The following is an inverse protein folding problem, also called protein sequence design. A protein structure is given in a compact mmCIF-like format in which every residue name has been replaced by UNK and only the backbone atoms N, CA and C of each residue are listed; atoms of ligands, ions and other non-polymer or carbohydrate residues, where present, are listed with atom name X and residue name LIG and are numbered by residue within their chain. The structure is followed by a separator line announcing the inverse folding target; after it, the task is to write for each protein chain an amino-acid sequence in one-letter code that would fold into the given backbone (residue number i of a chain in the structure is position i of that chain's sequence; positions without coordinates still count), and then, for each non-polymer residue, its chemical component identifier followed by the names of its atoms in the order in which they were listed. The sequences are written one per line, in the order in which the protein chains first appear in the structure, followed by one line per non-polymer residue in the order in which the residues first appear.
data_IF_203582975480
#
_entry.id   IF_203582975480
#
_cell.length_a   1.000
_cell.length_b   1.000
_cell.length_c   1.000
_cell.angle_alpha   90.00
_cell.angle_beta   90.00
_cell.angle_gamma   90.00
#
_symmetry.space_group_name_H-M   'P 1'
#
loop_
_entity.id
_entity.type
_entity.pdbx_description
1 polymer ?
#
# COMPACT_ATOMS: atom_id res chain seq x y z
N UNK A 1 17.98 -44.13 -36.56
CA UNK A 1 17.75 -45.56 -35.70
C UNK A 1 17.29 -45.04 -34.25
N UNK A 2 16.42 -45.50 -33.99
CA UNK A 2 15.74 -45.48 -32.32
C UNK A 2 15.89 -44.03 -31.47
N UNK A 3 14.85 -43.27 -31.44
CA UNK A 3 13.53 -43.60 -30.25
C UNK A 3 14.05 -43.68 -28.84
N UNK A 4 13.32 -42.90 -28.02
CA UNK A 4 12.35 -43.28 -26.98
C UNK A 4 12.78 -41.37 -25.98
N UNK A 5 11.12 -41.31 -25.78
CA UNK A 5 10.80 -40.57 -24.53
C UNK A 5 10.89 -41.19 -23.11
N UNK A 6 10.74 -40.11 -22.38
CA UNK A 6 10.27 -40.19 -20.64
C UNK A 6 11.24 -40.27 -19.55
N UNK A 7 10.64 -39.54 -18.42
CA UNK A 7 11.12 -39.33 -16.95
C UNK A 7 11.50 -37.67 -16.73
N UNK A 8 11.24 -37.11 -16.42
CA UNK A 8 10.35 -36.46 -14.82
C UNK A 8 10.58 -37.25 -13.82
N UNK A 9 10.99 -36.35 -13.00
CA UNK A 9 10.97 -36.54 -11.52
C UNK A 9 11.95 -37.23 -10.63
N UNK A 10 12.85 -36.59 -10.54
CA UNK A 10 13.64 -36.64 -9.18
C UNK A 10 15.48 -35.88 -8.97
N UNK A 11 14.96 -34.65 -8.39
CA UNK A 11 17.06 -34.71 -8.07
C UNK A 11 16.68 -33.06 -7.50
N UNK A 12 15.34 -32.72 -7.05
CA UNK A 12 15.54 -31.56 -5.85
C UNK A 12 16.79 -32.00 -4.54
N UNK A 13 17.58 -32.42 -4.14
CA UNK A 13 18.56 -32.71 -3.27
C UNK A 13 19.87 -32.69 -3.47
N UNK A 14 20.39 -31.58 -3.94
CA UNK A 14 22.27 -31.71 -4.04
C UNK A 14 22.41 -30.41 -4.69
N UNK A 15 22.01 -29.15 -4.54
CA UNK A 15 22.65 -27.44 -4.71
C UNK A 15 22.57 -26.81 -3.72
N UNK A 16 20.78 -26.93 -2.38
CA UNK A 16 21.02 -26.34 -1.76
C UNK A 16 22.79 -26.84 -0.51
N UNK A 17 23.71 -27.40 -1.05
CA UNK A 17 24.61 -27.39 -0.52
C UNK A 17 26.07 -26.43 -1.45
N UNK A 18 25.67 -25.55 -2.27
CA UNK A 18 26.53 -25.02 -3.72
C UNK A 18 26.47 -23.77 -3.31
N UNK A 19 25.08 -22.86 -2.85
CA UNK A 19 25.10 -21.31 -2.21
C UNK A 19 26.17 -21.15 -1.02
N UNK A 20 26.27 -21.94 0.71
CA UNK A 20 26.94 -21.69 1.46
C UNK A 20 28.68 -21.32 1.56
N UNK A 21 29.21 -22.50 0.20
CA UNK A 21 30.37 -22.38 0.37
C UNK A 21 30.94 -20.78 -0.60
N UNK A 22 30.10 -20.42 -1.30
CA UNK A 22 30.20 -19.92 -2.23
C UNK A 22 30.00 -17.84 -1.43
N UNK A 23 29.68 -17.88 -0.46
CA UNK A 23 29.06 -16.90 0.72
C UNK A 23 30.76 -16.69 1.46
N UNK A 24 30.99 -17.89 2.06
CA UNK A 24 32.05 -18.14 2.84
C UNK A 24 33.13 -17.52 1.99
N UNK A 25 33.20 -17.99 1.11
CA UNK A 25 34.56 -17.13 -0.33
C UNK A 25 34.35 -15.96 -0.31
N UNK A 26 32.92 -15.23 -0.67
CA UNK A 26 32.86 -13.63 -0.44
C UNK A 26 33.24 -12.93 0.81
N UNK A 27 32.93 -13.33 1.95
CA UNK A 27 33.05 -13.29 3.07
C UNK A 27 34.51 -13.15 3.14
N UNK A 28 35.51 -14.46 2.98
CA UNK A 28 36.70 -14.47 3.17
C UNK A 28 37.80 -13.25 2.36
N UNK A 29 37.04 -13.08 1.18
CA UNK A 29 37.74 -12.33 -0.08
C UNK A 29 37.43 -11.23 -0.09
N UNK A 30 36.16 -10.29 1.32
CA UNK A 30 36.10 -9.28 1.49
C UNK A 30 37.04 -8.68 3.25
N UNK A 31 37.48 -9.83 3.63
CA UNK A 31 37.91 -9.48 4.96
C UNK A 31 40.01 -9.92 4.54
N UNK A 32 40.45 -9.61 3.56
CA UNK A 32 41.53 -9.85 3.17
C UNK A 32 42.07 -8.40 2.15
N UNK A 33 40.98 -7.31 1.67
CA UNK A 33 41.31 -6.01 0.73
C UNK A 33 42.16 -5.18 1.96
N UNK A 34 43.21 -5.33 1.59
CA UNK A 34 44.51 -4.29 2.17
C UNK A 34 44.31 -2.81 0.96
N UNK A 35 43.32 -2.35 1.32
CA UNK A 35 43.53 -0.71 0.86
C UNK A 35 44.81 -0.36 0.37
N UNK A 36 45.65 -0.07 -0.26
CA UNK A 36 47.11 0.52 -0.01
C UNK A 36 46.28 2.39 -0.04
N UNK A 37 46.65 2.79 1.24
CA UNK A 37 46.00 4.41 1.08
C UNK A 37 47.16 4.74 1.02
N UNK A 38 48.58 4.50 0.76
CA UNK A 38 49.61 5.13 0.58
C UNK A 38 49.99 6.38 -1.02
N UNK A 39 49.44 6.15 -1.32
CA UNK A 39 49.06 7.16 -2.71
C UNK A 39 48.00 8.55 -2.14
N UNK A 40 47.28 8.27 -1.51
CA UNK A 40 45.96 9.01 -0.72
C UNK A 40 46.43 10.19 0.19
N UNK A 41 47.49 9.84 0.74
CA UNK A 41 48.33 10.82 2.12
C UNK A 41 49.43 12.03 1.41
N UNK A 42 49.69 11.78 0.41
CA UNK A 42 50.58 12.85 0.14
C UNK A 42 49.97 14.01 -0.56
N UNK A 43 48.65 14.27 -0.65
CA UNK A 43 47.88 15.36 -1.16
C UNK A 43 47.18 15.91 0.08
N UNK A 44 46.85 15.27 1.14
CA UNK A 44 46.44 15.84 2.37
C UNK A 44 47.10 16.58 3.47
N UNK A 45 48.19 16.98 3.42
CA UNK A 45 49.22 17.43 3.81
C UNK A 45 49.52 19.05 3.53
N UNK A 46 48.84 19.80 2.61
CA UNK A 46 49.30 20.93 2.13
C UNK A 46 47.69 21.40 2.32
N UNK A 47 46.86 21.97 3.43
CA UNK A 47 45.89 22.29 3.55
C UNK A 47 45.64 22.79 5.46
N UNK A 48 46.45 23.72 5.72
CA UNK A 48 46.48 24.28 7.03
C UNK A 48 47.57 25.59 6.79
N UNK A 49 47.25 26.45 6.12
CA UNK A 49 47.29 27.62 5.36
C UNK A 49 46.31 28.36 4.65
N UNK A 50 46.24 29.85 4.56
CA UNK A 50 45.64 30.43 3.52
C UNK A 50 43.32 30.38 3.47
N UNK A 51 42.95 30.64 4.74
CA UNK A 51 42.39 31.63 5.07
C UNK A 51 42.52 32.84 4.97
N UNK A 52 42.58 33.75 3.87
CA UNK A 52 42.65 34.90 3.39
C UNK A 52 43.13 34.88 1.72
N UNK A 53 41.66 35.52 1.47
CA UNK A 53 41.62 36.22 -0.21
C UNK A 53 41.22 35.31 -1.15
N UNK A 54 40.19 35.86 -2.01
CA UNK A 54 40.10 35.74 -3.21
C UNK A 54 38.68 34.94 -3.54
N UNK A 55 37.94 35.47 -3.84
CA UNK A 55 36.66 35.32 -4.84
C UNK A 55 37.53 34.58 -6.19
N UNK A 56 36.14 33.56 -6.84
CA UNK A 56 36.69 32.85 -7.49
C UNK A 56 35.46 31.66 -7.46
N UNK A 57 33.95 31.87 -8.39
CA UNK A 57 33.62 31.00 -9.05
C UNK A 57 34.22 29.66 -9.67
N UNK A 58 33.95 28.40 -9.50
CA UNK A 58 34.19 27.00 -10.04
C UNK A 58 32.57 26.97 -10.55
N UNK A 59 32.45 27.00 -11.85
CA UNK A 59 31.28 25.88 -12.47
C UNK A 59 31.74 24.82 -12.62
N UNK A 60 30.71 23.76 -12.23
CA UNK A 60 30.68 22.53 -12.16
C UNK A 60 30.18 21.82 -13.36
N UNK A 61 30.68 21.55 -14.39
CA UNK A 61 30.00 21.08 -15.85
C UNK A 61 29.55 19.92 -15.29
N UNK A 62 28.08 19.21 -15.43
CA UNK A 62 27.34 18.17 -14.99
C UNK A 62 27.59 17.28 -16.85
N UNK A 63 28.03 15.90 -15.41
CA UNK A 63 28.00 14.90 -16.77
C UNK A 63 26.94 14.21 -17.09
N UNK A 64 26.58 14.52 -18.53
CA UNK A 64 25.41 14.35 -18.68
C UNK A 64 25.06 12.48 -18.95
N UNK A 65 24.02 11.70 -17.80
CA UNK A 65 24.08 10.46 -18.16
C UNK A 65 22.73 10.13 -19.33
N UNK A 66 23.34 8.80 -19.75
CA UNK A 66 22.32 8.14 -20.81
C UNK A 66 20.91 8.22 -20.53
N UNK A 67 20.36 7.87 -21.47
CA UNK A 67 18.55 7.98 -20.85
C UNK A 67 18.55 6.79 -19.88
N UNK A 68 19.33 5.71 -20.04
CA UNK A 68 19.04 4.27 -19.87
C UNK A 68 19.48 4.65 -18.27
N UNK A 69 20.83 5.12 -17.63
CA UNK A 69 21.26 5.59 -16.23
C UNK A 69 20.45 6.39 -15.71
N UNK A 70 19.98 7.75 -16.12
CA UNK A 70 18.49 8.42 -15.93
C UNK A 70 17.69 7.61 -15.13
N UNK A 71 17.10 6.84 -16.22
CA UNK A 71 16.10 5.93 -15.87
C UNK A 71 16.18 4.90 -14.54
N UNK A 72 17.43 4.09 -14.93
CA UNK A 72 17.31 3.38 -13.48
C UNK A 72 17.86 4.63 -12.25
N UNK A 73 17.90 5.22 -12.38
CA UNK A 73 18.75 5.88 -10.66
C UNK A 73 17.08 6.79 -10.47
N UNK A 74 16.51 7.11 -11.00
CA UNK A 74 15.29 7.65 -11.29
C UNK A 74 14.52 6.87 -11.01
N UNK A 75 14.57 4.92 -11.16
CA UNK A 75 13.44 4.15 -10.88
C UNK A 75 14.17 3.22 -9.26
N UNK A 76 15.86 3.67 -9.20
CA UNK A 76 16.26 3.36 -7.77
C UNK A 76 15.65 4.39 -6.66
N UNK A 77 15.76 5.97 -7.39
CA UNK A 77 15.08 6.60 -6.22
C UNK A 77 13.86 6.88 -6.11
N UNK A 78 13.30 6.26 -6.84
CA UNK A 78 11.53 6.01 -6.94
C UNK A 78 11.46 4.91 -5.94
N UNK A 79 11.89 3.89 -5.92
CA UNK A 79 11.95 2.57 -5.14
C UNK A 79 12.47 2.58 -3.77
N UNK A 80 13.47 3.72 -3.42
CA UNK A 80 14.21 3.73 -2.62
C UNK A 80 14.64 5.39 -2.34
N UNK A 81 13.84 5.75 -1.48
CA UNK A 81 14.51 6.93 -0.47
C UNK A 81 15.16 6.41 0.49
N UNK A 82 16.45 6.29 0.92
CA UNK A 82 17.06 5.94 1.81
C UNK A 82 15.64 5.38 2.91
N UNK A 83 14.77 5.78 3.62
CA UNK A 83 13.79 5.65 4.09
C UNK A 83 12.55 4.28 3.67
N UNK A 84 13.01 4.16 2.22
CA UNK A 84 11.63 3.09 1.96
C UNK A 84 10.29 3.55 1.24
N UNK A 85 10.44 5.08 1.65
CA UNK A 85 9.13 5.86 1.39
C UNK A 85 9.42 5.83 -0.38
N UNK A 86 7.51 6.48 -0.47
CA UNK A 86 7.47 7.37 -1.65
C UNK A 86 6.83 8.10 -1.89
N UNK A 87 6.90 9.21 -3.04
CA UNK A 87 6.54 10.45 -2.31
C UNK A 87 6.26 10.97 -4.12
N UNK A 88 4.41 11.32 -4.33
CA UNK A 88 3.82 12.23 -4.75
C UNK A 88 4.60 13.29 -5.57
N UNK A 89 4.71 13.61 -7.19
CA UNK A 89 4.55 15.37 -6.97
C UNK A 89 3.12 15.79 -6.61
N UNK A 90 2.82 17.01 -6.47
CA UNK A 90 1.74 17.60 -5.70
C UNK A 90 0.61 17.56 -6.94
N UNK A 91 -0.32 17.03 -6.43
CA UNK A 91 -1.71 16.86 -7.30
C UNK A 91 -1.90 18.06 -7.66
N UNK A 92 -3.34 18.76 -8.31
CA UNK A 92 -3.60 20.06 -8.47
C UNK A 92 -5.02 20.47 -7.65
N UNK A 93 -4.56 20.76 -6.83
CA UNK A 93 -5.64 21.41 -5.70
C UNK A 93 -7.10 22.48 -5.98
N UNK A 94 -7.98 21.79 -5.69
CA UNK A 94 -9.30 22.40 -5.41
C UNK A 94 -10.14 21.71 -4.56
N UNK A 95 -10.04 21.46 -3.42
CA UNK A 95 -11.77 20.83 -2.67
C UNK A 95 -11.67 21.63 -1.39
N UNK A 96 -13.09 22.08 -1.04
CA UNK A 96 -13.34 22.48 0.52
C UNK A 96 -12.60 22.04 1.41
N UNK A 97 -11.92 22.29 2.23
CA UNK A 97 -11.17 21.63 3.09
C UNK A 97 -12.23 22.06 4.59
N UNK A 98 -13.04 21.27 5.13
CA UNK A 98 -13.41 21.00 6.37
C UNK A 98 -12.49 20.90 7.14
N UNK A 99 -12.24 22.37 7.94
CA UNK A 99 -11.33 22.81 9.27
C UNK A 99 -12.10 21.60 9.99
N UNK A 100 -10.81 20.91 10.80
CA UNK A 100 -11.36 20.16 12.41
C UNK A 100 -10.75 18.66 11.82
N UNK A 101 -9.41 18.71 13.40
CA UNK A 101 -8.91 17.42 13.50
C UNK A 101 -10.09 16.40 13.83
N UNK A 102 -10.27 15.89 13.07
CA UNK A 102 -10.63 14.32 13.56
C UNK A 102 -10.31 13.55 14.51
N UNK A 103 -10.43 13.46 16.15
CA UNK A 103 -10.24 12.76 17.16
C UNK A 103 -9.15 12.09 17.69
N UNK A 104 -8.99 11.30 16.66
CA UNK A 104 -8.27 9.94 15.96
C UNK A 104 -7.01 9.95 15.76
N UNK A 105 -6.61 10.96 14.94
CA UNK A 105 -5.13 11.48 14.33
C UNK A 105 -4.24 11.01 15.85
N UNK A 106 -4.75 11.24 16.93
CA UNK A 106 -3.54 11.42 18.15
C UNK A 106 -3.49 9.75 18.76
N UNK A 107 -3.80 8.86 17.97
CA UNK A 107 -3.70 7.67 18.98
C UNK A 107 -2.33 6.55 18.34
N UNK A 108 -1.64 6.40 19.45
CA UNK A 108 -0.10 5.56 19.05
C UNK A 108 -0.76 4.15 19.85
N UNK A 109 -0.91 3.06 18.47
CA UNK A 109 -1.22 1.38 18.52
C UNK A 109 0.33 0.68 18.98
N UNK A 110 -0.28 -0.15 19.53
CA UNK A 110 0.84 -1.00 19.91
C UNK A 110 0.37 -2.49 19.69
N UNK A 111 0.73 -2.82 18.00
CA UNK A 111 0.45 -4.54 18.03
C UNK A 111 2.06 -5.06 18.38
N UNK A 112 1.37 -6.14 19.48
CA UNK A 112 2.57 -7.14 19.67
C UNK A 112 2.11 -8.45 18.33
N UNK A 113 3.42 -9.08 17.50
CA UNK A 113 2.96 -9.93 17.03
C UNK A 113 2.72 -11.52 17.73
N UNK A 114 1.44 -12.35 17.90
CA UNK A 114 0.95 -13.46 18.56
C UNK A 114 -0.03 -12.86 19.70
N UNK A 115 -0.07 -11.77 19.76
CA UNK A 115 -1.53 -11.07 20.90
C UNK A 115 -2.30 -11.93 20.33
N UNK A 116 -3.18 -12.64 21.35
CA UNK A 116 -4.39 -13.12 21.07
C UNK A 116 -5.73 -12.09 20.84
N UNK A 117 -6.33 -12.45 20.43
CA UNK A 117 -7.60 -11.73 20.06
C UNK A 117 -8.90 -12.30 19.66
N UNK A 118 -10.18 -11.62 20.33
CA UNK A 118 -11.19 -13.13 19.91
C UNK A 118 -11.41 -13.12 18.26
N UNK A 119 -11.63 -13.88 17.74
CA UNK A 119 -12.05 -14.13 16.63
C UNK A 119 -13.76 -14.03 15.95
N UNK A 120 -14.11 -13.26 15.08
CA UNK A 120 -14.86 -12.78 14.62
C UNK A 120 -15.56 -14.07 13.67
N UNK A 121 -16.97 -14.34 14.30
CA UNK A 121 -17.93 -15.23 14.55
C UNK A 121 -17.98 -15.36 12.71
N UNK A 122 -17.85 -15.96 11.92
CA UNK A 122 -18.15 -16.32 10.47
C UNK A 122 -20.04 -15.92 10.67
N UNK A 123 -20.48 -16.51 11.46
CA UNK A 123 -22.44 -16.19 11.75
C UNK A 123 -22.46 -14.88 12.11
N UNK A 124 -21.74 -13.82 12.68
CA UNK A 124 -21.93 -12.57 12.68
C UNK A 124 -21.74 -11.53 11.58
N UNK A 125 -21.01 -12.07 10.18
CA UNK A 125 -21.01 -11.88 9.16
C UNK A 125 -22.24 -11.80 8.14
N UNK A 126 -22.56 -10.98 7.04
CA UNK A 126 -23.53 -11.10 5.95
C UNK A 126 -22.93 -12.52 5.11
N UNK A 127 -24.38 -13.48 4.75
CA UNK A 127 -23.75 -14.34 4.50
C UNK A 127 -23.79 -14.06 2.59
N UNK A 128 -24.56 -13.11 1.95
CA UNK A 128 -24.10 -12.31 0.95
C UNK A 128 -23.98 -10.91 0.83
N UNK A 129 -22.54 -10.87 1.42
CA UNK A 129 -22.39 -9.67 1.27
C UNK A 129 -22.98 -8.27 -0.20
N UNK A 130 -22.97 -7.46 -0.01
CA UNK A 130 -23.75 -6.50 -0.86
C UNK A 130 -25.44 -6.92 -1.01
N UNK A 131 -25.97 -7.77 -0.53
CA UNK A 131 -27.08 -7.73 -1.10
C UNK A 131 -28.54 -6.33 -0.59
N UNK A 132 -29.35 -6.09 -1.65
CA UNK A 132 -29.85 -5.10 -1.26
C UNK A 132 -30.54 -5.36 0.32
N UNK A 133 -30.11 -4.14 0.98
CA UNK A 133 -30.71 -4.41 2.37
C UNK A 133 -32.16 -3.69 2.30
N UNK A 134 -33.37 -5.39 2.59
CA UNK A 134 -34.59 -4.84 2.58
C UNK A 134 -34.88 -3.48 3.79
N UNK A 135 -34.83 -2.72 3.28
CA UNK A 135 -35.40 -1.48 4.19
C UNK A 135 -36.43 -1.51 5.20
N UNK A 136 -36.09 -1.39 6.47
CA UNK A 136 -37.32 -1.45 7.30
C UNK A 136 -38.05 -0.87 6.77
N UNK A 137 -39.56 -1.07 6.48
CA UNK A 137 -40.48 0.09 6.25
C UNK A 137 -40.49 1.22 7.39
N UNK A 138 -39.75 2.40 6.74
CA UNK A 138 -40.36 3.28 7.35
C UNK A 138 -41.66 3.45 8.30
N UNK A 139 -41.48 3.33 9.65
CA UNK A 139 -42.92 4.05 10.30
C UNK A 139 -42.70 5.67 10.32
N UNK A 140 -43.18 6.86 10.01
CA UNK A 140 -42.70 8.11 9.42
C UNK A 140 -42.34 8.94 10.49
N UNK A 141 -41.16 9.64 10.39
CA UNK A 141 -41.05 10.94 10.64
C UNK A 141 -41.18 12.04 9.64
N UNK A 142 -41.80 12.61 8.71
CA UNK A 142 -41.23 13.71 8.09
C UNK A 142 -40.34 14.25 8.38
N UNK A 143 -39.27 14.75 8.27
CA UNK A 143 -38.48 16.09 8.11
C UNK A 143 -37.65 16.17 7.04
N UNK A 144 -38.31 17.22 5.94
CA UNK A 144 -37.95 17.40 4.47
C UNK A 144 -36.23 18.49 4.72
N UNK A 145 -35.20 17.49 4.31
CA UNK A 145 -34.01 18.11 4.28
C UNK A 145 -34.01 18.65 2.94
N UNK A 146 -33.12 19.84 2.68
CA UNK A 146 -33.55 20.38 1.17
C UNK A 146 -32.35 19.51 -0.08
N UNK A 147 -32.96 18.92 -1.07
CA UNK A 147 -31.88 18.34 -1.65
C UNK A 147 -31.35 19.45 -2.88
N UNK A 148 -30.08 19.29 -2.51
CA UNK A 148 -29.08 19.56 -3.20
C UNK A 148 -28.57 19.41 -4.73
N UNK A 149 -29.00 19.69 -5.57
CA UNK A 149 -28.60 18.64 -6.98
C UNK A 149 -27.06 18.76 -7.12
N UNK A 150 -26.91 17.93 -6.69
CA UNK A 150 -25.37 17.58 -7.16
C UNK A 150 -24.89 17.21 -8.49
N UNK A 151 -23.90 18.08 -9.36
CA UNK A 151 -23.23 17.62 -10.79
C UNK A 151 -22.15 16.78 -10.19
N UNK A 152 -21.28 16.20 -11.17
CA UNK A 152 -20.74 14.93 -11.15
C UNK A 152 -19.20 15.99 -11.48
N UNK A 153 -18.60 16.41 -10.67
CA UNK A 153 -16.86 16.36 -10.56
C UNK A 153 -15.79 16.01 -9.71
N UNK A 154 -14.63 15.86 -10.16
CA UNK A 154 -13.72 15.13 -9.81
C UNK A 154 -13.69 13.66 -9.27
N UNK A 155 -12.54 12.95 -10.47
CA UNK A 155 -12.36 11.61 -9.98
C UNK A 155 -12.23 10.49 -8.91
N UNK A 156 -12.94 9.89 -8.66
CA UNK A 156 -13.14 8.49 -8.48
C UNK A 156 -14.56 8.12 -8.59
N UNK A 157 -14.17 7.46 -9.71
CA UNK A 157 -15.58 6.70 -10.87
C UNK A 157 -16.41 5.53 -10.26
N UNK A 158 -17.64 5.36 -10.62
CA UNK A 158 -18.22 4.09 -10.70
C UNK A 158 -17.60 3.13 -10.53
N UNK A 159 -16.79 3.02 -10.99
CA UNK A 159 -15.81 1.46 -11.33
C UNK A 159 -14.44 1.99 -11.90
N UNK A 160 -13.71 0.67 -11.51
CA UNK A 160 -12.22 0.47 -10.88
C UNK A 160 -11.87 1.11 -12.34
N UNK A 161 -10.49 1.98 -12.17
CA UNK A 161 -9.36 2.75 -13.05
C UNK A 161 -9.00 1.17 -13.52
N UNK A 162 -9.22 1.14 -14.94
CA UNK A 162 -8.82 0.46 -16.07
C UNK A 162 -7.61 -0.28 -15.75
N UNK A 163 -6.11 0.56 -15.79
CA UNK A 163 -5.01 0.20 -15.41
C UNK A 163 -4.81 -0.74 -14.10
N UNK A 164 -5.33 -0.51 -13.01
CA UNK A 164 -5.42 -0.78 -11.80
C UNK A 164 -6.02 -2.40 -11.80
N UNK A 165 -7.68 -2.32 -12.29
CA UNK A 165 -8.09 -3.78 -12.50
C UNK A 165 -7.45 -4.32 -13.46
N UNK A 166 -6.20 -4.15 -14.41
CA UNK A 166 -5.52 -4.63 -15.51
C UNK A 166 -4.36 -5.04 -14.82
N UNK A 167 -3.59 -4.78 -13.54
CA UNK A 167 -2.45 -4.93 -12.55
C UNK A 167 -3.00 -5.96 -11.68
N UNK A 168 -4.29 -5.86 -11.47
CA UNK A 168 -4.86 -6.74 -10.06
C UNK A 168 -4.66 -7.69 -11.11
N UNK A 169 -5.73 -8.03 -12.15
CA UNK A 169 -5.93 -9.23 -12.57
C UNK A 169 -4.72 -9.77 -13.02
N UNK A 170 -3.64 -9.43 -13.69
CA UNK A 170 -2.36 -10.05 -14.16
C UNK A 170 -1.83 -10.92 -12.92
N UNK A 171 -1.98 -10.35 -11.80
CA UNK A 171 -1.08 -10.56 -10.39
C UNK A 171 -1.90 -12.08 -9.94
N UNK A 172 -3.26 -11.74 -9.73
CA UNK A 172 -4.10 -12.45 -9.31
C UNK A 172 -4.45 -14.02 -9.93
N UNK A 173 -4.01 -14.10 -11.45
CA UNK A 173 -3.93 -14.97 -12.43
C UNK A 173 -2.64 -15.79 -12.54
N UNK A 174 -1.41 -15.22 -12.27
CA UNK A 174 0.12 -15.00 -12.00
C UNK A 174 -0.13 -16.04 -11.01
N UNK A 175 -0.60 -15.40 -9.67
CA UNK A 175 -0.65 -16.14 -8.28
C UNK A 175 -1.68 -16.65 -7.82
N UNK A 176 -2.56 -17.47 -8.38
CA UNK A 176 -3.75 -17.94 -8.36
C UNK A 176 -3.56 -18.96 -7.29
N UNK A 177 -2.10 -19.80 -7.11
CA UNK A 177 -2.21 -20.91 -6.28
C UNK A 177 -1.77 -20.35 -4.83
N UNK A 178 -1.59 -19.44 -4.53
CA UNK A 178 -1.41 -18.75 -3.82
C UNK A 178 -2.59 -17.49 -2.69
N UNK A 179 -3.71 -18.00 -3.80
CA UNK A 179 -4.73 -16.94 -3.38
C UNK A 179 -6.00 -17.71 -2.99
N UNK A 180 -6.55 -17.56 -1.58
CA UNK A 180 -7.60 -18.88 -1.22
C UNK A 180 -8.97 -18.07 -1.78
N UNK A 181 -9.66 -17.01 -1.84
CA UNK A 181 -10.74 -16.78 -2.18
C UNK A 181 -10.66 -16.18 -3.39
N UNK A 182 -11.28 -17.17 -4.08
CA UNK A 182 -11.56 -16.90 -5.91
C UNK A 182 -12.81 -16.32 -6.14
N UNK A 183 -13.41 -15.54 -5.46
CA UNK A 183 -14.35 -15.05 -5.62
C UNK A 183 -14.41 -13.01 -5.54
N UNK A 184 -13.67 -12.97 -4.84
CA UNK A 184 -13.63 -11.29 -4.60
C UNK A 184 -11.84 -11.03 -5.24
N UNK A 185 -11.76 -9.97 -5.27
CA UNK A 185 -10.88 -8.80 -5.50
C UNK A 185 -10.84 -7.46 -5.11
N UNK A 186 -9.99 -7.00 -3.81
CA UNK A 186 -10.23 -5.40 -3.28
C UNK A 186 -9.42 -4.32 -4.38
N UNK A 187 -10.04 -3.53 -4.50
CA UNK A 187 -8.71 -2.38 -5.46
C UNK A 187 -8.50 -0.97 -4.89
N UNK A 188 -7.92 -0.54 -4.88
CA UNK A 188 -7.65 0.57 -4.20
C UNK A 188 -6.99 1.87 -5.01
N UNK A 189 -7.00 3.01 -4.98
CA UNK A 189 -6.99 3.68 -5.74
C UNK A 189 -6.67 5.25 -5.01
N UNK A 190 -4.99 4.92 -4.13
CA UNK A 190 -4.72 6.05 -3.04
C UNK A 190 -4.28 7.51 -4.38
N UNK A 191 -4.77 7.32 -5.31
CA UNK A 191 -4.29 8.46 -6.44
C UNK A 191 -5.59 9.78 -6.82
N UNK A 192 -6.53 9.07 -6.22
CA UNK A 192 -7.90 9.69 -5.97
C UNK A 192 -8.49 10.25 -4.64
N UNK A 193 -8.91 11.29 -4.30
CA UNK A 193 -9.11 12.04 -3.06
C UNK A 193 -9.65 11.32 -2.09
N UNK A 194 -9.58 11.01 -0.62
CA UNK A 194 -10.79 10.63 0.03
C UNK A 194 -12.15 11.23 0.20
N UNK A 195 -12.09 12.06 -0.31
CA UNK A 195 -13.97 11.93 -0.65
C UNK A 195 -14.51 11.52 -1.80
N UNK A 196 -13.71 10.73 -1.97
CA UNK A 196 -14.43 9.72 -3.44
C UNK A 196 -14.36 8.17 -3.23
N UNK A 197 -15.75 7.56 -3.95
CA UNK A 197 -14.82 6.40 -3.65
C UNK A 197 -13.84 5.67 -4.23
N UNK A 198 -12.87 5.11 -3.86
CA UNK A 198 -11.45 4.57 -4.33
C UNK A 198 -11.51 3.91 -3.74
N UNK A 199 -12.42 2.83 -2.60
CA UNK A 199 -11.78 1.03 -2.84
C UNK A 199 -13.05 0.09 -3.10
N UNK A 200 -12.67 -0.46 -4.16
CA UNK A 200 -13.35 -1.38 -4.88
C UNK A 200 -13.25 -2.86 -4.13
N UNK A 201 -14.50 -3.49 -4.07
CA UNK A 201 -14.81 -5.28 -4.06
C UNK A 201 -15.05 -5.42 -5.11
N UNK A 202 -14.72 -6.56 -6.25
CA UNK A 202 -15.20 -7.50 -7.35
C UNK A 202 -15.26 -8.41 -7.16
N UNK A 203 -16.89 -8.68 -7.50
CA UNK A 203 -17.05 -9.73 -7.45
C UNK A 203 -17.08 -10.57 -8.52
N UNK A 204 -15.62 -11.48 -8.90
CA UNK A 204 -15.04 -12.15 -9.93
C UNK A 204 -16.27 -12.79 -10.68
N UNK A 205 -17.44 -13.89 -10.31
CA UNK A 205 -18.15 -14.90 -10.12
C UNK A 205 -19.26 -13.84 -11.28
N UNK A 206 -19.54 -12.79 -10.96
CA UNK A 206 -20.25 -11.59 -11.88
C UNK A 206 -20.35 -10.11 -12.40
N UNK A 207 -19.19 -10.02 -12.22
CA UNK A 207 -18.52 -8.63 -12.34
C UNK A 207 -18.61 -7.41 -11.82
N UNK A 208 -19.33 -7.62 -11.09
CA UNK A 208 -19.86 -6.53 -10.08
C UNK A 208 -18.99 -6.22 -9.31
N UNK A 209 -18.68 -4.75 -9.20
CA UNK A 209 -18.10 -3.63 -8.48
C UNK A 209 -19.11 -3.13 -7.27
N UNK A 210 -18.10 -2.86 -6.31
CA UNK A 210 -18.60 -2.11 -5.17
C UNK A 210 -17.74 -1.51 -4.72
N UNK A 211 -18.31 -0.44 -5.10
CA UNK A 211 -17.57 1.55 -4.82
C UNK A 211 -17.39 1.54 -2.58
N UNK A 212 -16.69 2.08 -2.57
CA UNK A 212 -16.69 2.80 -1.35
C UNK A 212 -15.88 3.56 -0.89
N UNK A 213 -15.79 4.58 -0.12
CA UNK A 213 -14.66 5.06 0.87
C UNK A 213 -13.93 4.42 1.62
N UNK A 214 -12.51 4.72 1.35
CA UNK A 214 -11.70 4.43 2.39
C UNK A 214 -10.63 5.34 2.69
N UNK A 215 -10.04 6.08 4.27
CA UNK A 215 -9.62 6.16 4.35
C UNK A 215 -7.57 5.50 4.59
N UNK A 216 -6.19 6.70 4.27
CA UNK A 216 -4.97 6.05 3.82
C UNK A 216 -4.62 6.41 5.75
N UNK A 217 -3.55 6.09 5.44
CA UNK A 217 -2.42 6.56 7.16
C UNK A 217 -2.49 7.88 6.79
N UNK A 218 -2.10 8.50 8.29
CA UNK A 218 -1.74 10.59 8.36
C UNK A 218 -0.07 10.49 7.91
N UNK A 219 0.60 9.60 7.60
CA UNK A 219 2.13 9.55 7.28
C UNK A 219 1.70 9.70 5.69
N UNK A 220 0.70 9.44 4.69
CA UNK A 220 0.59 9.52 3.51
C UNK A 220 -0.27 10.89 3.25
N UNK A 221 -0.70 11.61 3.92
CA UNK A 221 -1.35 12.72 3.54
C UNK A 221 -0.88 14.04 4.93
N UNK A 222 0.04 14.36 4.87
CA UNK A 222 0.86 15.62 5.87
C UNK A 222 0.43 16.25 5.98
N UNK A 223 -0.61 16.70 5.29
CA UNK A 223 -0.83 18.34 5.29
C UNK A 223 -2.72 18.37 5.21
N UNK A 224 -2.70 17.11 5.37
CA UNK A 224 -4.35 16.55 5.56
C UNK A 224 -5.13 17.42 4.43
N UNK A 225 -4.69 17.39 3.10
CA UNK A 225 -5.80 17.69 2.03
C UNK A 225 -6.67 16.82 1.85
N UNK A 226 -6.26 15.49 2.10
CA UNK A 226 -7.25 14.08 1.66
C UNK A 226 -6.74 13.52 0.47
N UNK A 227 -5.03 13.46 -0.06
CA UNK A 227 -4.56 12.73 -1.26
C UNK A 227 -3.50 12.03 -0.07
N UNK A 228 -3.38 11.53 -0.58
CA UNK A 228 -2.25 10.15 0.16
C UNK A 228 -1.37 10.39 -0.99
N UNK A 229 0.05 11.06 -0.92
CA UNK A 229 1.19 11.74 -1.50
C UNK A 229 2.04 10.86 -1.06
N UNK A 230 2.49 10.56 -0.01
CA UNK A 230 3.31 9.88 1.17
C UNK A 230 2.99 8.49 0.72
N UNK A 231 3.83 7.04 0.89
CA UNK A 231 3.65 5.71 0.98
C UNK A 231 4.80 4.71 1.72
N UNK A 232 4.83 4.32 2.88
CA UNK A 232 5.84 3.74 3.13
C UNK A 232 5.64 2.28 3.74
N UNK A 233 6.55 1.36 3.45
CA UNK A 233 6.27 0.16 4.17
C UNK A 233 7.58 -0.06 5.61
N UNK A 234 7.83 1.12 6.34
CA UNK A 234 8.60 1.36 7.54
C UNK A 234 7.68 0.89 8.48
N UNK A 235 7.91 0.57 9.71
CA UNK A 235 7.37 0.66 10.64
C UNK A 235 7.51 1.73 11.71
N UNK A 236 5.84 2.21 12.00
CA UNK A 236 5.85 3.45 13.02
C UNK A 236 5.87 4.93 11.51
N UNK A 237 5.80 4.66 10.43
CA UNK A 237 5.70 5.61 9.87
C UNK A 237 4.45 6.27 9.50
N UNK A 238 3.42 5.74 10.07
CA UNK A 238 1.90 5.95 9.92
C UNK A 238 1.57 6.16 8.63
N UNK A 239 2.43 5.87 7.53
CA UNK A 239 1.56 5.90 5.87
C UNK A 239 0.97 4.23 5.23
N UNK A 240 0.13 4.93 4.76
CA UNK A 240 0.02 3.22 4.22
C UNK A 240 0.76 3.29 2.76
N UNK A 241 0.75 1.87 2.79
CA UNK A 241 1.71 1.00 1.87
C UNK A 241 1.04 0.79 0.28
N UNK A 242 1.58 1.08 -0.61
CA UNK A 242 1.87 0.32 -1.89
C UNK A 242 1.37 -0.71 -2.27
N UNK A 243 1.35 -1.46 -3.07
CA UNK A 243 1.10 -2.86 -3.87
C UNK A 243 0.06 -4.38 -3.08
N UNK A 244 0.20 -5.33 -3.29
CA UNK A 244 -0.62 -6.26 -3.04
C UNK A 244 -0.59 -7.07 -2.10
N UNK A 245 -1.71 -7.52 -1.26
CA UNK A 245 -1.75 -7.84 0.22
C UNK A 245 -2.45 -9.21 -0.28
N UNK A 246 -2.67 -9.75 0.99
CA UNK A 246 -3.55 -11.42 0.94
C UNK A 246 -4.18 -10.73 2.28
N UNK A 247 -5.50 -11.46 2.89
CA UNK A 247 -6.46 -11.16 3.61
C UNK A 247 -5.73 -12.20 4.54
N UNK A 248 -6.09 -11.93 5.53
CA UNK A 248 -5.28 -12.86 6.58
C UNK A 248 -6.81 -13.18 7.38
N UNK A 249 -6.48 -13.86 9.03
CA UNK A 249 -7.60 -13.59 9.96
C UNK A 249 -8.48 -12.26 10.47
N UNK A 250 -10.04 -12.85 10.80
CA UNK A 250 -10.47 -11.77 11.13
C UNK A 250 -10.29 -11.97 12.46
N UNK A 251 -10.18 -10.70 13.66
CA UNK A 251 -10.69 -10.75 14.78
C UNK A 251 -11.32 -9.26 15.13
N UNK A 252 -11.70 -9.71 16.60
CA UNK A 252 -12.13 -8.23 17.13
C UNK A 252 -11.17 -6.95 17.55
N UNK A 253 -11.02 -6.45 17.80
CA UNK A 253 -10.05 -5.30 18.44
C UNK A 253 -10.42 -3.95 18.84
N UNK A 254 -9.51 -3.51 19.22
CA UNK A 254 -10.15 -1.99 19.49
C UNK A 254 -10.95 -1.58 18.69
N UNK A 255 -10.78 -1.12 17.39
CA UNK A 255 -11.08 -0.80 16.15
C UNK A 255 -12.46 -1.81 15.86
N UNK A 256 -12.78 -2.54 16.63
CA UNK A 256 -14.07 -3.06 16.11
C UNK A 256 -13.65 -4.61 15.62
N UNK A 257 -14.35 -4.88 14.60
CA UNK A 257 -14.40 -5.95 13.44
C UNK A 257 -13.40 -5.88 12.60
N UNK A 258 -11.89 -6.68 12.37
CA UNK A 258 -10.47 -6.57 11.42
C UNK A 258 -10.04 -7.49 11.36
N UNK A 259 -9.72 -7.12 9.92
CA UNK A 259 -9.02 -8.38 9.09
C UNK A 259 -7.66 -7.87 8.84
N UNK A 260 -6.79 -9.11 8.94
CA UNK A 260 -5.18 -8.45 9.06
C UNK A 260 -4.81 -8.60 7.61
N UNK A 261 -3.82 -8.06 7.15
CA UNK A 261 -3.18 -8.03 5.34
C UNK A 261 -2.01 -8.24 6.17
N UNK A 262 -1.60 -9.03 4.81
CA UNK A 262 -0.07 -9.72 4.67
C UNK A 262 0.84 -8.94 3.53
N UNK A 263 1.46 -8.28 3.60
CA UNK A 263 2.10 -7.78 2.41
C UNK A 263 2.76 -9.18 1.40
N UNK A 264 2.66 -8.65 0.24
CA UNK A 264 2.90 -9.69 -0.81
C UNK A 264 3.86 -8.93 -1.78
N UNK A 265 4.15 -7.84 -1.19
CA UNK A 265 5.11 -6.95 -2.40
C UNK A 265 6.45 -6.34 -1.76
N UNK A 266 7.20 -5.98 -1.82
CA UNK A 266 8.29 -5.26 -1.05
C UNK A 266 7.97 -4.12 -0.81
N UNK A 267 7.38 -3.51 -1.00
CA UNK A 267 6.32 -1.89 -0.70
C UNK A 267 5.72 -2.10 0.68
N UNK A 268 4.88 -3.50 0.45
CA UNK A 268 4.01 -3.75 1.48
C UNK A 268 4.51 -4.99 2.68
N UNK A 269 6.01 -5.67 2.59
CA UNK A 269 6.05 -6.66 2.96
C UNK A 269 6.15 -6.82 4.43
N UNK A 270 6.37 -5.28 5.44
CA UNK A 270 5.70 -5.59 6.85
C UNK A 270 4.54 -5.32 7.09
N UNK A 271 3.30 -5.13 6.05
CA UNK A 271 2.23 -4.79 6.63
C UNK A 271 1.63 -5.94 7.67
N UNK A 272 1.55 -6.82 7.95
CA UNK A 272 1.27 -7.75 9.36
C UNK A 272 2.35 -7.35 10.06
N UNK A 273 3.11 -7.22 10.11
CA UNK A 273 4.08 -6.98 11.56
C UNK A 273 3.82 -5.50 11.26
N UNK A 274 3.63 -4.40 11.28
CA UNK A 274 3.25 -3.02 11.03
C UNK A 274 1.89 -2.84 11.51
N UNK A 275 1.17 -4.15 11.77
CA UNK A 275 -0.37 -3.82 12.21
C UNK A 275 -1.35 -3.89 11.10
N UNK A 276 -0.50 -3.60 10.32
CA UNK A 276 -1.95 -2.79 8.64
C UNK A 276 -2.72 -3.94 8.74
N UNK A 277 -4.31 -3.11 9.00
CA UNK A 277 -5.65 -4.32 8.95
C UNK A 277 -6.69 -3.77 8.10
N UNK A 278 -7.76 -4.42 7.03
CA UNK A 278 -9.00 -3.27 7.35
C UNK A 278 -9.78 -3.12 8.63
N UNK A 279 -10.04 -2.19 8.82
CA UNK A 279 -11.26 -2.35 10.29
C UNK A 279 -12.42 -1.38 9.59
N UNK A 280 -13.32 -0.88 10.90
CA UNK A 280 -14.64 -0.18 10.12
C UNK A 280 -13.82 1.22 11.43
N UNK A 281 -14.14 2.40 11.05
CA UNK A 281 -14.26 4.19 11.53
C UNK A 281 -15.61 4.92 11.40
N UNK A 282 -15.72 5.28 12.35
CA UNK A 282 -16.58 6.77 12.75
C UNK A 282 -15.81 8.48 11.64
N UNK A 283 -14.87 8.15 11.46
CA UNK A 283 -14.28 9.07 10.70
C UNK A 283 -14.37 8.71 9.08
N UNK A 284 -14.56 7.71 8.61
CA UNK A 284 -15.02 7.18 7.35
C UNK A 284 -16.78 8.03 6.83
N UNK A 285 -17.19 8.72 6.52
CA UNK A 285 -18.49 8.91 6.18
C UNK A 285 -19.10 8.56 4.72
N UNK A 286 -19.94 8.28 4.14
CA UNK A 286 -20.43 8.10 2.88
C UNK A 286 -21.05 9.85 2.23
N UNK A 287 -20.30 10.65 2.88
CA UNK A 287 -20.25 11.79 2.11
C UNK A 287 -19.63 12.74 1.60
N UNK A 288 -19.45 13.55 0.86
CA UNK A 288 -18.70 13.65 -0.14
C UNK A 288 -17.64 14.95 0.48
N UNK A 289 -17.12 14.41 1.85
CA UNK A 289 -16.23 15.26 2.66
C UNK A 289 -14.83 14.27 2.81
N UNK A 290 -13.87 15.20 2.97
CA UNK A 290 -12.23 14.71 3.41
C UNK A 290 -12.61 13.70 4.74
N UNK A 291 -12.09 12.22 4.39
CA UNK A 291 -12.44 11.33 5.60
C UNK A 291 -11.47 11.62 6.23
N UNK A 292 -11.35 10.96 7.17
CA UNK A 292 -10.24 10.75 8.20
C UNK A 292 -8.85 10.17 8.26
N UNK A 293 -7.76 9.59 8.97
CA UNK A 293 -6.56 9.22 8.21
C UNK A 293 -6.42 8.49 9.62
N UNK A 294 -5.99 7.08 9.35
CA UNK A 294 -5.30 6.04 10.18
C UNK A 294 -3.83 6.11 10.26
N UNK A 295 -3.42 4.81 11.38
CA UNK A 295 -2.16 5.00 11.04
C UNK A 295 -1.55 3.46 9.83
N UNK A 296 -1.79 3.42 8.83
CA UNK A 296 -1.50 3.17 7.17
C UNK A 296 -2.73 2.25 7.13
N UNK A 297 -3.39 1.60 7.83
CA UNK A 297 -5.07 0.85 7.81
C UNK A 297 -5.87 1.06 6.81
N UNK A 298 -6.39 0.44 6.26
CA UNK A 298 -7.79 0.53 5.33
C UNK A 298 -8.66 0.81 5.81
N UNK A 299 -9.18 2.08 6.74
CA UNK A 299 -10.11 1.98 6.81
C UNK A 299 -11.55 2.23 6.65
N UNK A 300 -12.71 1.91 6.68
CA UNK A 300 -13.95 2.03 6.02
C UNK A 300 -15.18 2.40 6.92
N UNK A 301 -16.13 2.72 6.14
CA UNK A 301 -17.05 3.30 7.09
C UNK A 301 -17.89 1.94 8.00
N UNK A 302 -18.05 2.18 9.05
CA UNK A 302 -19.10 1.11 10.05
C UNK A 302 -20.13 0.39 9.55
N UNK A 303 -20.74 0.82 8.33
CA UNK A 303 -21.57 0.04 7.69
C UNK A 303 -21.38 -0.93 6.17
N UNK A 304 -20.24 -0.43 6.08
CA UNK A 304 -19.42 -0.95 4.73
C UNK A 304 -18.65 -2.64 5.68
N UNK A 305 -17.83 -2.30 6.84
CA UNK A 305 -17.25 -3.30 7.22
C UNK A 305 -17.96 -4.85 7.27
N UNK A 306 -18.86 -5.05 7.42
CA UNK A 306 -19.62 -6.11 7.39
C UNK A 306 -19.52 -6.93 6.04
N UNK A 307 -19.56 -6.19 4.99
CA UNK A 307 -19.81 -6.34 3.50
C UNK A 307 -18.06 -6.41 3.14
N UNK A 308 -17.53 -6.23 3.78
CA UNK A 308 -15.52 -6.04 3.34
C UNK A 308 -15.30 -7.31 3.92
N UNK A 309 -15.51 -7.39 5.59
CA UNK A 309 -14.87 -9.09 6.09
C UNK A 309 -15.42 -9.85 5.47
N UNK A 310 -17.01 -10.29 5.31
CA UNK A 310 -17.93 -11.13 4.34
C UNK A 310 -17.06 -11.31 2.81
N UNK A 311 -16.82 -10.14 2.08
CA UNK A 311 -16.40 -10.53 0.90
C UNK A 311 -14.66 -11.21 0.62
N UNK A 312 -14.11 -10.56 1.59
CA UNK A 312 -12.64 -10.77 1.56
C UNK A 312 -11.98 -11.89 2.58
N UNK A 313 -12.91 -12.46 3.41
CA UNK A 313 -12.21 -13.48 4.40
C UNK A 313 -11.78 -14.50 3.52
N UNK A 314 -10.57 -15.24 4.30
CA UNK A 314 -10.14 -16.67 3.59
C UNK A 314 -9.33 -16.31 2.43
N UNK A 315 -8.30 -15.04 2.85
CA UNK A 315 -7.69 -15.25 1.34
C UNK A 315 -7.79 -14.18 0.16
N UNK A 316 -8.38 -13.68 0.22
CA UNK A 316 -8.78 -12.64 -0.96
C UNK A 316 -7.48 -11.67 -1.08
N UNK A 317 -7.21 -11.55 -2.72
CA UNK A 317 -6.25 -10.16 -2.71
C UNK A 317 -6.90 -9.36 -3.11
N UNK A 318 -6.07 -7.86 -2.23
CA UNK A 318 -6.48 -6.55 -2.45
C UNK A 318 -5.03 -6.05 -3.06
N UNK A 319 -5.52 -5.33 -4.28
CA UNK A 319 -4.20 -4.27 -4.50
C UNK A 319 -4.21 -3.03 -4.74
N UNK A 320 -3.71 -2.14 -3.42
CA UNK A 320 -3.85 -1.07 -3.48
C UNK A 320 -2.38 -0.29 -4.41
N UNK A 321 -2.83 0.89 -5.31
CA UNK A 321 -2.17 0.81 -5.99
C UNK A 321 -2.42 2.59 -6.31
N UNK A 322 -1.99 3.25 -7.72
CA UNK A 322 -2.35 4.92 -8.17
C UNK A 322 -2.59 4.59 -9.45
N UNK A 323 -3.47 4.97 -9.43
CA UNK A 323 -4.17 4.97 -11.37
C UNK A 323 -3.64 6.33 -11.93
N UNK A 324 -3.45 5.41 -13.01
CA UNK A 324 -2.66 6.57 -14.20
C UNK A 324 -1.12 6.30 -13.78
N UNK A 325 -0.96 5.74 -13.28
CA UNK A 325 0.67 5.26 -12.73
C UNK A 325 1.51 3.89 -13.16
N UNK A 326 2.59 4.08 -13.38
CA UNK A 326 3.36 2.74 -13.84
C UNK A 326 3.73 1.86 -11.89
N UNK A 327 3.02 2.08 -11.29
CA UNK A 327 3.04 1.74 -10.16
C UNK A 327 2.61 -0.05 -10.22
#
# INVERSE_FOLDING_TARGET
MKLITLLVLLSFASVGLLQAKSLERMRTASENINVETSGLKAKASASQDLKSKATGQYEITPVRADGLAQLIVKLLKLIFNPNGDIEMEEPPAEVPQTEGSLDDDQEEETYAEGQAYEPVKEADLPQEPFAPRAQPQAQGQTQQEPQVSFEPGGRGGDSIPADLKRKALEYFNANSNRIENKRYLGVVDFAAHSSKDRFWILDMQTGTEHAMHVAHGTGSDPDGDGYATKFSNTPNSKASSLGFYLTGALYTGKHGKSMRLHGLSSTNSNALSRAVVVHDSNYVREANVRQGRSFGCLAVANTEIGNVLASLRGGALIYAGLSNSDF
#
